data_IF_494359595546
#
_entry.id   IF_494359595546
#
_cell.length_a   1.000
_cell.length_b   1.000
_cell.length_c   1.000
_cell.angle_alpha   90.00
_cell.angle_beta   90.00
_cell.angle_gamma   90.00
#
_symmetry.space_group_name_H-M   'P 1'
#
loop_
_entity.id
_entity.type
_entity.pdbx_description
1 polymer ?
#
# COMPACT_ATOMS: atom_id res chain seq x y z
N UNK A 1 -1.77 -0.23 -17.84
CA UNK A 1 -0.78 -0.46 -16.24
C UNK A 1 -0.57 0.85 -15.53
N UNK A 2 -1.05 0.97 -14.43
CA UNK A 2 -0.45 2.00 -13.41
C UNK A 2 0.75 2.07 -13.06
N UNK A 3 1.84 3.19 -12.97
CA UNK A 3 2.78 3.19 -12.95
C UNK A 3 3.17 3.15 -11.19
N UNK A 4 4.66 2.57 -10.87
CA UNK A 4 4.52 2.47 -9.36
C UNK A 4 4.12 3.58 -8.24
N UNK A 5 4.75 4.96 -9.27
CA UNK A 5 4.32 6.51 -8.49
C UNK A 5 2.39 6.36 -8.30
N UNK A 6 1.60 5.74 -9.07
CA UNK A 6 0.41 5.67 -9.15
C UNK A 6 -0.01 5.21 -8.11
N UNK A 7 0.00 3.62 -8.30
CA UNK A 7 -0.18 2.82 -7.05
C UNK A 7 0.48 3.53 -5.10
N UNK A 8 1.98 4.13 -5.13
CA UNK A 8 1.71 4.99 -3.89
C UNK A 8 0.98 5.71 -3.66
N UNK A 9 0.48 6.70 -4.63
CA UNK A 9 -0.25 7.62 -4.32
C UNK A 9 -1.98 7.05 -4.43
N UNK A 10 -2.28 6.07 -5.04
CA UNK A 10 -3.71 5.46 -4.19
C UNK A 10 -3.42 4.82 -2.92
N UNK A 11 -2.11 4.64 -2.57
CA UNK A 11 -1.85 4.36 -0.75
C UNK A 11 -2.14 5.68 0.21
N UNK A 12 -1.28 6.28 -0.73
CA UNK A 12 -1.03 7.67 0.13
C UNK A 12 -3.08 8.51 0.34
N UNK A 13 -3.81 8.46 -1.01
CA UNK A 13 -5.10 8.78 -0.39
C UNK A 13 -5.99 7.86 0.55
N UNK A 14 -5.60 6.66 0.35
CA UNK A 14 -6.54 5.96 1.30
C UNK A 14 -6.18 5.75 2.33
N UNK A 15 -4.61 5.77 2.97
CA UNK A 15 -4.18 5.61 4.43
C UNK A 15 -4.70 7.11 5.48
N UNK A 16 -5.47 7.94 4.84
CA UNK A 16 -6.26 9.22 5.53
C UNK A 16 -7.53 8.29 5.49
N UNK A 17 -8.01 7.55 5.28
CA UNK A 17 -9.49 7.05 5.16
C UNK A 17 -9.58 5.47 5.62
N UNK A 18 -8.49 4.97 6.14
CA UNK A 18 -8.53 3.29 6.97
C UNK A 18 -9.83 3.10 8.39
N UNK A 19 -9.71 4.48 8.79
CA UNK A 19 -10.84 4.41 10.23
C UNK A 19 -12.19 5.46 9.62
N UNK A 20 -12.38 5.48 8.38
CA UNK A 20 -13.47 6.14 8.16
C UNK A 20 -14.05 5.46 7.47
N UNK A 21 -13.53 4.49 6.05
CA UNK A 21 -13.94 3.82 4.94
C UNK A 21 -14.01 2.91 5.08
N UNK A 22 -14.73 1.23 5.18
CA UNK A 22 -14.67 -0.13 5.37
C UNK A 22 -13.50 -0.54 4.11
N UNK A 23 -13.68 0.00 2.85
CA UNK A 23 -12.63 -0.33 2.06
C UNK A 23 -11.20 0.19 1.67
N UNK A 24 -11.04 1.10 2.30
CA UNK A 24 -9.63 1.50 2.66
C UNK A 24 -8.74 0.73 2.53
N UNK A 25 -8.68 -0.42 3.78
CA UNK A 25 -8.03 -1.31 3.77
C UNK A 25 -7.55 -2.44 2.97
N UNK A 26 -9.06 -2.78 1.85
CA UNK A 26 -8.57 -3.75 0.64
C UNK A 26 -8.23 -2.97 -0.55
N UNK A 27 -8.16 -1.23 -0.42
CA UNK A 27 -7.92 -0.86 -1.53
C UNK A 27 -6.19 -0.66 -1.02
N UNK A 28 -6.13 -0.52 0.04
CA UNK A 28 -4.24 -0.64 0.59
C UNK A 28 -3.41 -2.21 0.11
N UNK A 29 -4.24 -3.04 0.69
CA UNK A 29 -3.80 -4.19 0.11
C UNK A 29 -3.70 -4.90 -1.40
N UNK A 30 -4.76 -4.44 -1.68
CA UNK A 30 -4.71 -4.34 -3.69
C UNK A 30 -3.49 -3.73 -4.28
N UNK A 31 -3.18 -2.49 -3.96
CA UNK A 31 -2.15 -1.77 -4.37
C UNK A 31 -0.63 -2.40 -3.77
N UNK A 32 -0.87 -2.62 -2.50
CA UNK A 32 0.28 -2.84 -2.20
C UNK A 32 0.76 -4.68 -2.94
N UNK A 33 -0.25 -5.30 -3.23
CA UNK A 33 -0.35 -6.85 -3.53
C UNK A 33 0.58 -6.52 -5.17
N UNK A 34 -0.28 -5.41 -5.86
CA UNK A 34 0.13 -4.73 -7.16
C UNK A 34 1.49 -4.30 -7.48
N UNK A 35 2.45 -3.97 -6.16
CA UNK A 35 3.58 -3.15 -6.07
C UNK A 35 4.34 -4.22 -5.81
N UNK A 36 4.40 -4.84 -5.01
CA UNK A 36 4.43 -6.49 -4.90
C UNK A 36 4.82 -7.16 -6.08
N UNK A 37 4.05 -7.26 -7.06
CA UNK A 37 4.13 -8.48 -7.88
C UNK A 37 4.40 -7.72 -9.31
N UNK A 38 4.76 -6.64 -9.69
CA UNK A 38 4.37 -5.71 -10.80
C UNK A 38 6.73 -4.96 -10.80
N UNK A 39 6.53 -4.89 -9.68
CA UNK A 39 8.05 -3.95 -9.23
C UNK A 39 8.79 -4.70 -7.82
N UNK A 40 8.33 -5.68 -7.55
CA UNK A 40 9.29 -6.58 -5.95
C UNK A 40 8.81 -6.03 -4.78
N UNK A 41 9.17 -6.86 -4.17
CA UNK A 41 8.60 -7.09 -2.81
C UNK A 41 9.34 -6.14 -2.41
N UNK A 42 10.59 -5.76 -2.30
CA UNK A 42 11.56 -4.75 -1.75
C UNK A 42 10.57 -3.06 -2.48
N UNK A 43 9.90 -3.15 -3.35
CA UNK A 43 9.00 -1.68 -3.32
C UNK A 43 7.82 -2.10 -2.45
N UNK A 44 7.17 -3.13 -2.68
CA UNK A 44 6.30 -3.22 -1.40
C UNK A 44 6.27 -2.89 0.54
N UNK A 45 7.88 -3.02 0.53
CA UNK A 45 7.86 -3.02 1.67
C UNK A 45 8.51 -1.69 1.84
N UNK A 46 9.01 -0.71 1.00
CA UNK A 46 9.14 0.56 0.86
C UNK A 46 8.15 1.21 1.37
N UNK A 47 6.47 1.03 0.61
CA UNK A 47 5.81 1.35 0.90
C UNK A 47 5.25 1.56 2.35
N UNK A 48 4.98 0.22 2.59
CA UNK A 48 4.94 -0.32 4.25
C UNK A 48 5.55 0.78 4.79
N UNK A 49 6.75 0.87 4.80
CA UNK A 49 7.68 2.06 5.79
C UNK A 49 7.57 3.40 5.28
N UNK A 50 7.57 3.84 3.84
CA UNK A 50 6.95 5.21 4.00
C UNK A 50 5.84 5.98 4.55
N UNK A 51 4.86 4.55 3.89
CA UNK A 51 3.16 5.20 4.68
C UNK A 51 2.86 4.80 5.99
N UNK A 52 4.03 4.38 6.98
CA UNK A 52 3.64 3.82 8.35
C UNK A 52 2.25 2.93 8.14
N UNK A 53 2.42 2.10 7.28
CA UNK A 53 1.56 0.78 7.32
C UNK A 53 1.36 -0.33 8.55
N UNK A 54 2.19 -0.17 9.07
CA UNK A 54 2.87 -1.25 9.83
C UNK A 54 2.20 -1.02 11.16
N UNK A 55 1.71 0.49 11.50
CA UNK A 55 0.90 0.62 12.54
C UNK A 55 -0.69 0.77 11.94
N UNK A 56 -1.18 0.24 10.97
CA UNK A 56 -1.98 0.16 10.57
C UNK A 56 -2.60 -1.67 10.04
N UNK A 57 -1.34 -2.47 10.39
CA UNK A 57 -1.80 -3.78 10.48
C UNK A 57 -0.60 -4.63 9.17
N UNK A 58 -0.14 -3.64 8.25
CA UNK A 58 0.87 -4.54 7.63
C UNK A 58 1.45 -4.79 8.04
N UNK A 59 2.11 -5.81 7.68
CA UNK A 59 3.67 -6.16 7.90
C UNK A 59 4.80 -6.60 6.87
N UNK A 60 6.05 -5.90 6.90
CA UNK A 60 7.24 -5.55 5.44
C UNK A 60 6.69 -7.54 4.88
N UNK A 61 7.19 -7.23 3.54
CA UNK A 61 7.01 -8.86 3.09
C UNK A 61 8.50 -9.11 2.54
N UNK A 62 9.25 -10.22 2.76
CA UNK A 62 10.57 -10.74 2.81
C UNK A 62 10.52 -11.75 1.93
#
# INVERSE_FOLDING_TARGET
>A
MKSLEEWRQDIENEVGFVDIKPYSHNIISICLRAISKNYGKKEANKAINDFKLEKLGWKKQL
#
